data_IF_978543265385
#
_entry.id   IF_978543265385
#
_cell.length_a   1.000
_cell.length_b   1.000
_cell.length_c   1.000
_cell.angle_alpha   90.00
_cell.angle_beta   90.00
_cell.angle_gamma   90.00
#
_symmetry.space_group_name_H-M   'P 1'
#
loop_
_entity.id
_entity.type
_entity.pdbx_description
1 polymer ?
#
# COMPACT_ATOMS: atom_id res chain seq x y z
N UNK A 1 -1.40 -7.75 6.29
CA UNK A 1 -2.58 -7.27 6.56
C UNK A 1 -2.71 -5.57 7.05
N UNK A 2 -1.58 -4.96 7.54
CA UNK A 2 -1.56 -3.59 7.49
C UNK A 2 -1.17 -2.66 6.21
N UNK A 3 -0.49 -3.17 5.47
CA UNK A 3 -0.46 -3.12 4.09
C UNK A 3 -1.79 -2.99 3.06
N UNK A 4 -2.22 -3.87 3.66
CA UNK A 4 -3.85 -3.44 2.58
C UNK A 4 -4.83 -2.90 2.59
N UNK A 5 -4.90 -2.12 4.21
CA UNK A 5 -5.89 -1.42 4.68
C UNK A 5 -5.21 -0.10 4.97
N UNK A 6 -3.68 0.19 4.54
CA UNK A 6 -3.18 1.77 3.60
C UNK A 6 -3.46 1.92 2.54
N UNK A 7 -3.35 0.61 1.33
CA UNK A 7 -3.62 1.10 0.24
C UNK A 7 -5.03 1.08 0.40
N UNK A 8 -5.92 0.26 0.77
CA UNK A 8 -7.17 1.14 0.29
C UNK A 8 -8.15 2.20 0.81
N UNK A 9 -7.09 2.58 1.90
CA UNK A 9 -7.51 3.93 2.45
C UNK A 9 -7.06 4.96 1.55
N UNK A 10 -6.12 4.78 0.83
CA UNK A 10 -5.17 5.55 -0.49
C UNK A 10 -6.61 6.00 -1.52
N UNK A 11 -7.42 4.74 -1.71
CA UNK A 11 -8.38 4.80 -3.11
C UNK A 11 -9.37 5.34 -2.50
N UNK A 12 -9.55 5.89 -1.35
CA UNK A 12 -10.76 6.22 -0.71
C UNK A 12 -10.54 7.93 -0.80
N UNK A 13 -9.38 8.56 -0.64
CA UNK A 13 -8.73 9.83 -0.96
C UNK A 13 -8.97 9.92 -2.35
N UNK A 14 -8.27 9.47 -3.36
CA UNK A 14 -8.66 9.09 -4.82
C UNK A 14 -10.00 9.65 -5.04
N UNK A 15 -10.91 8.91 -4.42
CA UNK A 15 -12.21 8.56 -4.92
C UNK A 15 -12.69 10.02 -4.32
N UNK A 16 -12.07 10.70 -3.43
CA UNK A 16 -12.34 11.91 -2.69
C UNK A 16 -12.20 13.19 -3.41
N UNK A 17 -10.88 12.85 -4.14
CA UNK A 17 -10.59 13.87 -4.71
C UNK A 17 -10.79 14.04 -6.14
N UNK A 18 -12.35 15.14 -6.11
CA UNK A 18 -12.62 15.87 -7.21
C UNK A 18 -11.72 16.45 -7.91
N UNK A 19 -11.02 15.76 -9.19
CA UNK A 19 -10.79 17.01 -9.87
C UNK A 19 -10.93 18.38 -10.32
N UNK A 20 -10.12 19.12 -9.27
CA UNK A 20 -10.09 20.32 -9.42
C UNK A 20 -9.42 21.33 -10.85
N UNK A 21 -9.35 20.54 -11.61
CA UNK A 21 -8.68 21.04 -13.22
C UNK A 21 -10.21 21.19 -14.03
N UNK A 22 -10.86 21.90 -14.46
CA UNK A 22 -11.17 22.74 -15.57
C UNK A 22 -10.97 24.41 -14.78
N UNK A 23 -9.60 24.87 -15.72
CA UNK A 23 -9.77 25.95 -16.03
C UNK A 23 -10.53 26.20 -17.70
N UNK A 24 -11.34 26.17 -17.01
CA UNK A 24 -12.27 26.45 -18.19
C UNK A 24 -13.05 28.26 -18.46
N UNK A 25 -11.37 28.70 -19.19
CA UNK A 25 -11.79 29.47 -20.31
C UNK A 25 -14.02 29.34 -20.21
N UNK A 26 -14.36 30.39 -19.50
CA UNK A 26 -15.71 31.12 -19.99
C UNK A 26 -16.06 31.18 -20.95
N UNK A 27 -16.53 30.10 -21.19
CA UNK A 27 -18.10 30.21 -22.20
C UNK A 27 -19.36 29.91 -21.99
N UNK A 28 -20.23 31.19 -22.05
CA UNK A 28 -21.36 31.55 -21.30
C UNK A 28 -22.14 30.46 -22.22
N UNK A 29 -23.29 29.52 -21.68
CA UNK A 29 -24.50 28.50 -22.06
C UNK A 29 -24.20 27.29 -22.00
N UNK A 30 -24.44 26.09 -21.03
CA UNK A 30 -25.56 24.94 -20.82
C UNK A 30 -25.39 24.79 -19.30
N UNK A 31 -26.51 24.59 -19.09
CA UNK A 31 -26.32 23.30 -17.41
C UNK A 31 -25.70 22.45 -17.52
N UNK A 32 -24.54 22.31 -17.67
CA UNK A 32 -24.36 20.79 -17.28
C UNK A 32 -23.65 20.83 -15.85
N UNK A 33 -24.73 20.14 -15.17
CA UNK A 33 -24.15 19.17 -14.05
C UNK A 33 -23.20 18.45 -14.14
N UNK A 34 -21.85 19.13 -13.10
CA UNK A 34 -20.27 18.47 -13.56
C UNK A 34 -20.53 16.94 -12.28
N UNK A 35 -21.36 16.21 -13.20
CA UNK A 35 -21.54 14.60 -12.40
C UNK A 35 -20.02 14.38 -11.91
N UNK A 36 -20.84 13.66 -10.69
CA UNK A 36 -19.49 13.01 -9.98
C UNK A 36 -18.82 11.99 -10.68
N UNK A 37 -17.27 12.26 -11.38
CA UNK A 37 -16.90 11.36 -12.01
C UNK A 37 -16.07 10.14 -11.22
N UNK A 38 -16.90 9.45 -10.98
CA UNK A 38 -16.63 8.18 -10.08
C UNK A 38 -15.20 7.03 -11.09
N UNK A 39 -14.11 6.66 -10.51
CA UNK A 39 -13.62 5.78 -11.36
C UNK A 39 -14.08 4.17 -11.16
N UNK A 40 -14.80 4.23 -12.26
CA UNK A 40 -15.46 2.46 -11.91
C UNK A 40 -14.29 1.17 -11.66
N UNK A 41 -13.33 1.56 -11.85
CA UNK A 41 -12.09 0.20 -11.72
C UNK A 41 -11.42 0.52 -10.27
N UNK A 42 -11.40 1.67 -9.45
CA UNK A 42 -11.37 2.33 -7.98
C UNK A 42 -12.58 1.68 -7.74
N UNK A 43 -13.81 1.49 -7.90
CA UNK A 43 -15.19 1.36 -6.96
C UNK A 43 -15.40 -0.50 -7.58
N UNK A 44 -15.27 -1.01 -8.54
CA UNK A 44 -14.85 -2.46 -8.32
C UNK A 44 -13.76 -3.49 -7.80
N UNK A 45 -12.71 -2.64 -7.59
CA UNK A 45 -11.51 -3.05 -6.81
C UNK A 45 -11.67 -2.83 -4.98
N UNK A 46 -12.78 -1.82 -5.23
CA UNK A 46 -12.95 -1.92 -3.31
C UNK A 46 -13.67 -2.81 -3.07
N UNK A 47 -14.76 -3.23 -3.73
CA UNK A 47 -16.00 -4.25 -3.88
C UNK A 47 -15.22 -5.48 -3.76
N UNK A 48 -14.41 -5.83 -4.90
CA UNK A 48 -13.68 -6.93 -4.55
C UNK A 48 -13.33 -7.32 -3.97
N UNK A 49 -12.41 -6.65 -2.92
CA UNK A 49 -11.78 -6.42 -1.82
C UNK A 49 -12.69 -6.95 -0.37
N UNK A 50 -13.52 -5.97 -0.63
CA UNK A 50 -14.58 -6.50 1.04
C UNK A 50 -15.10 -7.82 0.66
N UNK A 51 -15.59 -8.10 -0.65
CA UNK A 51 -16.49 -9.01 -0.61
C UNK A 51 -15.56 -10.40 -0.19
N UNK A 52 -14.02 -10.38 -0.92
CA UNK A 52 -13.01 -11.25 -0.78
C UNK A 52 -12.39 -11.33 1.06
N UNK A 53 -12.56 -10.32 1.57
CA UNK A 53 -11.99 -10.24 3.08
C UNK A 53 -13.86 -10.76 3.70
N UNK A 54 -14.95 -10.62 3.27
CA UNK A 54 -16.09 -11.23 4.28
C UNK A 54 -16.36 -12.43 3.97
N UNK A 55 -15.75 -12.96 2.92
CA UNK A 55 -15.67 -14.41 2.66
C UNK A 55 -15.15 -15.12 3.30
N UNK A 56 -13.73 -14.58 3.52
CA UNK A 56 -12.29 -15.23 4.59
C UNK A 56 -12.66 -15.18 5.74
N UNK A 57 -13.32 -14.24 5.92
CA UNK A 57 -13.89 -13.66 7.72
C UNK A 57 -15.11 -14.94 7.94
N UNK A 58 -15.92 -15.18 7.16
CA UNK A 58 -17.20 -16.19 7.33
C UNK A 58 -16.49 -17.46 7.70
N UNK A 59 -15.22 -17.90 6.58
CA UNK A 59 -15.35 -19.37 6.68
C UNK A 59 -14.93 -19.30 7.98
N UNK A 60 -13.59 -18.72 8.40
CA UNK A 60 -13.28 -18.31 10.29
C UNK A 60 -14.27 -18.54 10.80
N UNK A 61 -15.72 -17.62 10.87
CA UNK A 61 -16.49 -17.80 12.05
C UNK A 61 -17.41 -18.90 11.97
N UNK A 62 -17.58 -19.37 10.91
CA UNK A 62 -17.85 -21.01 10.21
C UNK A 62 -17.56 -22.17 11.20
N UNK A 63 -16.24 -22.14 10.77
CA UNK A 63 -15.29 -23.29 11.55
C UNK A 63 -15.12 -23.08 12.82
N UNK A 64 -14.81 -22.06 13.33
CA UNK A 64 -13.85 -21.70 15.10
C UNK A 64 -15.41 -21.05 15.42
N UNK A 65 -15.95 -21.06 15.64
CA UNK A 65 -17.60 -20.31 15.70
C UNK A 65 -17.14 -19.20 16.71
N UNK A 66 -16.12 -18.62 16.49
CA UNK A 66 -15.55 -17.30 16.66
C UNK A 66 -16.38 -16.25 17.21
N UNK A 67 -16.97 -15.31 17.69
CA UNK A 67 -17.36 -14.00 17.89
C UNK A 67 -16.86 -13.11 17.97
N UNK A 68 -15.64 -12.69 17.71
CA UNK A 68 -14.50 -11.58 18.38
C UNK A 68 -15.16 -10.86 17.01
N UNK A 69 -16.15 -10.75 16.20
CA UNK A 69 -16.61 -9.65 15.06
C UNK A 69 -17.45 -9.55 16.32
N UNK A 70 -17.34 -8.35 16.99
CA UNK A 70 -18.40 -7.89 18.40
C UNK A 70 -18.51 -6.22 17.44
N UNK A 71 -20.07 -6.19 18.43
CA UNK A 71 -20.60 -4.71 17.46
C UNK A 71 -20.40 -3.53 16.81
N UNK A 72 -18.83 -3.20 17.77
CA UNK A 72 -18.46 -1.81 17.59
C UNK A 72 -18.09 -1.30 16.33
N UNK A 73 -16.84 -1.78 16.12
CA UNK A 73 -16.90 -1.62 14.69
C UNK A 73 -17.50 -1.64 13.42
N UNK A 74 -17.59 -1.03 12.60
CA UNK A 74 -18.18 -1.55 11.32
C UNK A 74 -17.07 -1.00 10.20
N UNK A 75 -17.26 -1.90 9.14
CA UNK A 75 -15.79 -1.67 7.54
C UNK A 75 -14.89 -2.36 7.59
N UNK A 76 -14.44 -2.27 6.82
CA UNK A 76 -13.27 -3.32 6.38
C UNK A 76 -11.68 -2.90 7.43
N UNK A 77 -11.45 -2.25 8.12
CA UNK A 77 -10.54 -2.26 8.83
C UNK A 77 -11.05 -3.13 9.73
N UNK A 78 -12.02 -3.56 10.18
CA UNK A 78 -12.24 -4.79 11.14
C UNK A 78 -11.96 -5.95 10.28
N UNK A 79 -12.79 -6.24 9.60
CA UNK A 79 -12.21 -7.51 8.98
C UNK A 79 -10.44 -7.77 8.58
N UNK A 80 -10.07 -6.67 8.06
CA UNK A 80 -8.35 -6.63 8.38
C UNK A 80 -7.62 -6.96 9.54
N UNK A 81 -8.48 -6.50 10.66
CA UNK A 81 -7.44 -6.96 11.97
C UNK A 81 -8.34 -7.73 12.37
N UNK A 82 -9.33 -8.59 12.10
CA UNK A 82 -9.69 -10.09 12.02
C UNK A 82 -9.15 -11.29 11.68
N UNK A 83 -9.08 -11.25 10.60
CA UNK A 83 -8.04 -11.90 9.79
C UNK A 83 -6.45 -12.12 10.42
N UNK A 84 -6.16 -10.79 10.38
CA UNK A 84 -4.69 -10.59 10.67
C UNK A 84 -4.28 -11.37 12.08
N UNK A 85 -5.18 -11.61 12.83
CA UNK A 85 -5.51 -12.11 14.37
C UNK A 85 -5.17 -13.86 13.90
N UNK A 86 -6.42 -13.82 12.79
CA UNK A 86 -6.66 -15.46 11.95
C UNK A 86 -5.04 -15.97 11.93
N UNK A 87 -4.51 -15.13 11.12
CA UNK A 87 -2.81 -15.80 10.22
C UNK A 87 -2.27 -17.21 11.04
N UNK A 88 -2.22 -17.25 12.52
CA UNK A 88 -1.94 -18.41 12.69
C UNK A 88 -2.73 -19.79 12.33
N UNK A 89 -4.30 -19.75 12.54
CA UNK A 89 -5.08 -20.33 12.41
C UNK A 89 -5.02 -20.96 10.53
N UNK A 90 -4.93 -20.05 9.64
CA UNK A 90 -4.49 -20.16 8.31
C UNK A 90 -3.21 -20.71 8.01
N UNK A 91 -2.22 -20.59 8.97
CA UNK A 91 -0.85 -21.11 8.57
C UNK A 91 -1.16 -23.25 8.70
N UNK A 92 -2.14 -23.40 9.57
CA UNK A 92 -2.45 -24.75 9.87
C UNK A 92 -3.35 -24.84 9.12
N UNK A 93 -3.99 -24.31 8.26
CA UNK A 93 -5.51 -24.58 7.21
C UNK A 93 -5.32 -25.11 5.98
N UNK A 94 -6.04 -26.02 5.40
CA UNK A 94 -5.84 -26.61 4.45
C UNK A 94 -6.39 -25.35 2.93
N UNK A 95 -6.91 -24.40 3.58
CA UNK A 95 -7.38 -23.20 2.71
C UNK A 95 -6.37 -21.80 3.07
N UNK A 96 -5.00 -22.17 3.48
CA UNK A 96 -4.27 -21.06 3.84
C UNK A 96 -3.66 -20.77 2.44
N UNK A 97 -3.55 -21.64 2.03
CA UNK A 97 -2.39 -21.59 0.45
C UNK A 97 -3.35 -20.57 -0.31
N UNK A 98 -4.52 -20.94 -0.55
CA UNK A 98 -5.83 -19.74 -1.50
C UNK A 98 -5.66 -18.92 -0.64
N UNK A 99 -6.42 -18.71 0.54
CA UNK A 99 -6.21 -17.58 1.45
C UNK A 99 -5.34 -16.30 1.03
N UNK A 100 -4.20 -16.82 1.18
CA UNK A 100 -2.47 -16.33 0.93
C UNK A 100 -2.43 -15.43 -0.56
N UNK A 101 -2.95 -16.95 -1.44
CA UNK A 101 -2.39 -15.88 -2.95
C UNK A 101 -3.75 -15.23 -3.34
N UNK A 102 -4.68 -15.23 -2.97
CA UNK A 102 -6.17 -14.10 -3.03
C UNK A 102 -5.67 -13.00 -2.37
N UNK A 103 -5.53 -12.43 -1.27
CA UNK A 103 -4.82 -11.61 -0.76
C UNK A 103 -3.75 -11.16 -1.36
N UNK A 104 -2.37 -11.99 -1.98
CA UNK A 104 -1.78 -11.17 -2.87
C UNK A 104 -1.64 -10.61 -3.59
N UNK A 105 -3.42 -11.34 -4.17
CA UNK A 105 -3.87 -10.44 -5.32
C UNK A 105 -4.24 -9.57 -5.57
N UNK A 106 -5.29 -9.39 -4.61
CA UNK A 106 -5.62 -8.07 -4.17
C UNK A 106 -4.93 -7.16 -3.50
N UNK A 107 -3.56 -7.17 -3.09
CA UNK A 107 -2.28 -6.12 -2.99
C UNK A 107 -1.73 -6.17 -3.88
N UNK A 108 -1.51 -7.10 -4.98
CA UNK A 108 -1.07 -6.21 -6.57
C UNK A 108 -1.84 -5.71 -7.31
N UNK A 109 -3.45 -5.63 -7.12
CA UNK A 109 -4.14 -4.99 -8.08
C UNK A 109 -4.53 -3.38 -7.39
N UNK A 110 -4.56 -3.64 -6.15
CA UNK A 110 -3.74 -2.32 -5.38
C UNK A 110 -2.89 -1.67 -5.44
N UNK A 111 -1.75 -2.07 -5.36
CA UNK A 111 -0.81 -1.57 -6.11
C UNK A 111 -0.26 -0.95 -7.47
N UNK A 112 -0.96 -1.85 -8.02
CA UNK A 112 -1.02 -1.37 -9.81
C UNK A 112 -1.92 0.42 -9.68
N UNK A 113 -2.55 0.15 -8.67
CA UNK A 113 -3.73 1.46 -9.11
C UNK A 113 -3.41 2.28 -7.76
N UNK A 114 -2.96 1.96 -6.92
CA UNK A 114 -2.62 3.32 -5.75
C UNK A 114 -1.33 3.10 -5.43
N UNK A 115 -0.49 1.99 -5.47
CA UNK A 115 0.73 1.81 -5.52
C UNK A 115 2.07 3.30 -6.09
N UNK A 116 3.09 3.21 -5.53
CA UNK A 116 3.91 4.45 -6.11
C UNK A 116 4.45 3.71 -7.42
N UNK A 117 3.95 4.34 -8.23
CA UNK A 117 3.96 3.58 -9.81
C UNK A 117 5.53 3.62 -10.16
N UNK A 118 6.08 2.99 -10.85
CA UNK A 118 7.40 2.10 -11.29
C UNK A 118 8.39 2.88 -9.82
N UNK A 119 8.82 1.95 -9.20
CA UNK A 119 9.86 2.48 -8.23
C UNK A 119 11.13 1.90 -8.33
N UNK A 120 12.31 3.03 -8.58
CA UNK A 120 13.53 2.58 -8.89
C UNK A 120 14.55 2.50 -7.87
N UNK A 121 15.06 1.25 -7.56
CA UNK A 121 16.11 1.22 -6.53
C UNK A 121 17.79 1.20 -6.67
N UNK A 122 17.92 2.29 -5.90
CA UNK A 122 19.51 2.19 -6.59
C UNK A 122 20.55 2.22 -5.15
N UNK A 123 21.47 1.79 -5.34
CA UNK A 123 22.53 1.35 -4.24
C UNK A 123 22.72 2.48 -3.59
N UNK A 124 23.16 3.23 -2.40
CA UNK A 124 23.02 3.87 -1.63
C UNK A 124 24.63 3.12 -0.94
N UNK A 125 25.11 2.52 -0.92
CA UNK A 125 26.43 1.53 0.05
C UNK A 125 25.93 0.74 0.73
N UNK A 126 27.05 0.47 2.10
CA UNK A 126 26.44 -0.63 2.71
C UNK A 126 25.77 0.44 3.91
N UNK A 127 24.81 -0.57 5.03
CA UNK A 127 24.00 -0.22 6.04
C UNK A 127 25.04 0.59 6.92
N UNK A 128 24.78 1.74 7.34
CA UNK A 128 25.00 2.39 8.83
C UNK A 128 24.87 1.54 10.23
N UNK A 129 23.95 0.40 10.32
CA UNK A 129 23.81 -0.19 11.26
C UNK A 129 25.20 -1.39 11.39
N UNK A 130 25.81 -1.27 13.13
CA UNK A 130 26.88 -1.92 13.36
C UNK A 130 26.16 -3.55 12.92
N UNK A 131 26.90 -4.38 13.02
CA UNK A 131 26.72 -5.52 12.32
C UNK A 131 25.69 -5.84 11.58
N UNK A 132 25.04 -5.29 10.81
CA UNK A 132 24.57 -5.27 9.27
C UNK A 132 25.20 -5.30 8.04
N UNK A 133 25.62 -6.28 7.97
CA UNK A 133 26.38 -6.83 5.98
C UNK A 133 25.24 -6.07 5.17
N UNK A 134 24.64 -6.08 4.99
CA UNK A 134 23.32 -5.65 4.29
C UNK A 134 23.48 -4.45 3.73
N UNK A 135 23.30 -4.15 2.09
CA UNK A 135 23.63 -3.33 1.20
C UNK A 135 22.39 -2.33 1.33
N UNK A 136 22.56 -0.93 1.55
CA UNK A 136 21.35 0.00 1.51
C UNK A 136 21.02 0.44 0.64
N UNK A 137 19.66 0.86 0.30
CA UNK A 137 18.68 1.16 -0.63
C UNK A 137 17.99 2.99 -0.92
N UNK A 138 17.81 3.47 -2.15
CA UNK A 138 16.91 4.71 -2.28
C UNK A 138 16.29 4.03 -2.98
N UNK A 139 15.01 4.06 -2.57
CA UNK A 139 13.44 3.92 -3.57
C UNK A 139 12.91 5.32 -4.52
N UNK A 140 12.24 5.37 -4.91
CA UNK A 140 11.86 6.51 -5.94
C UNK A 140 11.32 6.20 -7.24
N UNK A 141 10.13 7.03 -7.05
CA UNK A 141 9.68 6.78 -8.32
C UNK A 141 10.49 7.17 -9.74
N UNK A 142 10.11 6.44 -10.64
CA UNK A 142 10.53 6.11 -11.90
C UNK A 142 10.67 7.74 -12.94
N UNK A 143 9.50 8.46 -12.43
CA UNK A 143 9.45 9.80 -12.96
C UNK A 143 9.76 10.78 -12.63
N UNK A 144 10.84 11.05 -11.10
CA UNK A 144 10.95 11.65 -10.52
C UNK A 144 12.58 11.92 -10.44
N UNK A 145 12.92 13.58 -9.83
CA UNK A 145 14.38 13.68 -9.82
C UNK A 145 14.72 12.87 -9.03
N UNK A 146 16.13 12.80 -8.10
CA UNK A 146 17.15 11.96 -7.69
C UNK A 146 16.92 11.83 -6.24
N UNK A 147 15.81 12.41 -5.70
CA UNK A 147 15.57 12.29 -4.10
C UNK A 147 14.97 11.03 -4.06
N UNK A 148 14.97 10.14 -3.11
CA UNK A 148 14.45 8.78 -2.57
C UNK A 148 13.27 9.61 -1.78
N UNK A 149 12.30 8.83 -2.03
CA UNK A 149 11.23 9.05 -1.01
C UNK A 149 11.88 7.98 0.34
N UNK A 150 12.02 6.70 0.02
CA UNK A 150 12.27 5.99 0.79
C UNK A 150 14.02 5.26 1.05
N UNK A 151 14.55 5.06 2.43
CA UNK A 151 15.54 4.48 2.03
C UNK A 151 15.82 3.21 3.31
N UNK A 152 15.97 2.09 3.03
CA UNK A 152 16.28 0.75 3.69
C UNK A 152 17.31 0.10 3.30
N UNK A 153 18.12 -1.07 3.97
CA UNK A 153 18.69 -1.74 3.46
C UNK A 153 17.81 -3.40 3.10
N UNK A 154 18.07 -4.27 2.99
CA UNK A 154 17.89 -5.33 2.73
C UNK A 154 17.58 -6.19 3.81
N UNK A 155 18.21 -5.90 5.12
CA UNK A 155 17.74 -6.26 6.43
C UNK A 155 16.29 -5.68 7.08
N UNK A 156 16.03 -4.28 6.42
CA UNK A 156 14.89 -3.92 6.48
C UNK A 156 15.01 -2.39 7.47
N UNK A 157 16.58 -2.45 8.19
CA UNK A 157 16.43 -1.27 9.12
C UNK A 157 16.76 0.26 7.71
N UNK A 158 15.23 0.52 8.71
CA UNK A 158 15.03 1.95 7.84
C UNK A 158 15.77 3.00 8.00
N UNK A 159 16.85 4.10 7.25
CA UNK A 159 17.11 4.96 7.43
C UNK A 159 16.08 6.20 7.68
N UNK A 160 16.17 7.05 8.82
CA UNK A 160 15.32 8.44 8.78
C UNK A 160 15.76 9.59 7.83
N UNK A 161 14.71 10.61 7.80
CA UNK A 161 15.47 11.47 5.94
C UNK A 161 16.75 12.18 6.54
N UNK A 162 16.28 12.43 7.80
CA UNK A 162 17.70 13.68 8.18
C UNK A 162 18.93 13.13 8.57
N UNK A 163 19.39 11.66 8.67
CA UNK A 163 20.37 10.76 8.40
C UNK A 163 20.91 10.17 6.69
N UNK A 164 20.06 11.04 5.52
CA UNK A 164 20.25 10.85 4.42
C UNK A 164 21.03 11.89 4.05
N UNK A 165 21.54 12.79 4.08
CA UNK A 165 22.51 14.02 3.85
C UNK A 165 24.31 13.42 4.50
N UNK A 166 24.02 12.61 5.46
CA UNK A 166 24.88 11.87 5.82
C UNK A 166 26.25 10.31 4.77
N UNK A 167 24.51 10.27 4.33
CA UNK A 167 24.98 8.93 2.98
C UNK A 167 25.33 9.56 1.84
N UNK A 168 24.53 10.89 1.28
CA UNK A 168 24.79 11.62 0.19
C UNK A 168 26.36 11.76 0.12
N UNK A 169 27.07 12.31 1.15
CA UNK A 169 28.11 12.85 1.50
C UNK A 169 29.40 11.61 1.34
N UNK A 170 29.14 10.24 1.31
CA UNK A 170 29.88 8.98 1.09
C UNK A 170 29.91 8.35 -0.29
N UNK A 171 28.77 8.72 -1.18
CA UNK A 171 28.85 7.97 -2.01
C UNK A 171 29.64 9.50 -3.24
N UNK A 172 29.77 10.73 -3.08
CA UNK A 172 30.58 11.31 -3.64
C UNK A 172 31.96 11.00 -3.32
N UNK A 173 32.30 10.95 -1.90
CA UNK A 173 33.79 10.57 -1.63
C UNK A 173 34.28 9.39 -2.12
N UNK A 174 33.67 7.89 -2.15
CA UNK A 174 33.44 6.72 -3.10
C UNK A 174 33.74 7.33 -4.30
N UNK A 175 33.27 8.01 -5.24
CA UNK A 175 33.19 7.97 -6.67
C UNK A 175 34.25 9.06 -7.01
N UNK A 176 35.16 9.99 -5.88
CA UNK A 176 36.50 10.92 -6.51
C UNK A 176 37.51 10.29 -5.87
N UNK A 177 37.32 8.85 -5.50
CA UNK A 177 38.90 7.88 -4.81
C UNK A 177 38.76 6.87 -6.23
#
# INVERSE_FOLDING_TARGET
MRTLLALYKESDETLAATPATALRQRVSGSRGSVGIVLDERVVSLRSRVTETLSLWARLVLDERGDTALGTTERGLGRLVRFLGQQLPWFADHPAGVEFTEEITELLTDLDELFGPGPVNRFPLGPCPRPECGGALFGVRPADRDRVPSHVSCDAGHPVPPRQWLLLAGRTEKERAA
#
